data_IF_476138262756
#
_entry.id   IF_476138262756
#
_cell.length_a   1.000
_cell.length_b   1.000
_cell.length_c   1.000
_cell.angle_alpha   90.00
_cell.angle_beta   90.00
_cell.angle_gamma   90.00
#
_symmetry.space_group_name_H-M   'P 1'
#
loop_
_entity.id
_entity.type
_entity.pdbx_description
1 polymer ?
#
# COMPACT_ATOMS: atom_id res chain seq x y z
N UNK A 1 -22.58 -35.97 -17.89
CA UNK A 1 -21.50 -35.53 -17.84
C UNK A 1 -20.98 -33.97 -17.36
N UNK A 2 -21.28 -33.18 -16.46
CA UNK A 2 -20.81 -32.01 -16.84
C UNK A 2 -19.44 -31.75 -16.28
N UNK A 3 -18.69 -31.50 -17.52
CA UNK A 3 -17.13 -30.69 -17.45
C UNK A 3 -16.92 -29.51 -15.82
N UNK A 4 -16.79 -30.07 -14.98
CA UNK A 4 -16.22 -28.63 -13.79
C UNK A 4 -15.22 -27.87 -14.73
N UNK A 5 -15.07 -27.11 -15.17
CA UNK A 5 -13.83 -26.41 -15.61
C UNK A 5 -13.62 -25.32 -14.60
N UNK A 6 -12.36 -25.89 -13.61
CA UNK A 6 -11.55 -24.71 -12.49
C UNK A 6 -10.67 -24.24 -13.10
N UNK A 7 -11.28 -23.27 -12.74
CA UNK A 7 -10.92 -21.70 -13.21
C UNK A 7 -9.66 -21.74 -12.11
N UNK A 8 -8.38 -22.45 -12.00
CA UNK A 8 -7.10 -22.04 -11.38
C UNK A 8 -6.54 -20.64 -12.09
N UNK A 9 -6.98 -19.35 -11.02
CA UNK A 9 -6.26 -18.23 -11.47
C UNK A 9 -5.07 -18.49 -11.03
N UNK A 10 -4.12 -18.85 -11.20
CA UNK A 10 -3.06 -19.19 -10.87
C UNK A 10 -2.41 -17.88 -10.95
N UNK A 11 -1.72 -17.37 -9.52
CA UNK A 11 -0.46 -16.45 -9.23
C UNK A 11 0.37 -16.50 -10.76
N UNK A 12 0.11 -15.69 -11.47
CA UNK A 12 0.73 -15.54 -12.22
C UNK A 12 2.48 -14.15 -11.33
N UNK A 13 3.13 -14.78 -10.86
CA UNK A 13 4.20 -14.38 -10.87
C UNK A 13 4.74 -13.56 -12.22
N UNK A 14 5.09 -13.52 -12.76
CA UNK A 14 5.84 -12.71 -13.81
C UNK A 14 7.52 -13.63 -13.78
N UNK A 15 7.03 -14.92 -13.77
CA UNK A 15 8.63 -15.81 -14.70
C UNK A 15 8.85 -15.44 -15.70
N UNK A 16 9.79 -14.14 -15.47
CA UNK A 16 10.77 -13.79 -16.30
C UNK A 16 11.96 -14.71 -15.91
N UNK A 17 11.63 -15.35 -17.38
CA UNK A 17 12.87 -16.49 -17.75
C UNK A 17 14.10 -16.45 -17.00
N UNK A 18 14.64 -17.04 -16.16
CA UNK A 18 15.90 -17.45 -15.52
C UNK A 18 16.73 -18.06 -16.57
N UNK A 19 17.38 -17.46 -17.04
CA UNK A 19 18.08 -18.35 -18.70
C UNK A 19 19.52 -17.75 -18.38
N UNK A 20 19.99 -16.79 -17.70
CA UNK A 20 21.35 -17.34 -16.94
C UNK A 20 21.53 -16.41 -15.45
N UNK A 21 22.17 -17.44 -14.33
CA UNK A 21 22.92 -17.81 -13.38
C UNK A 21 22.41 -18.50 -12.38
N UNK A 22 23.26 -19.67 -12.25
CA UNK A 22 22.95 -20.56 -11.49
C UNK A 22 22.35 -20.83 -10.14
N UNK A 23 21.25 -19.97 -10.00
CA UNK A 23 20.67 -19.57 -8.55
C UNK A 23 19.72 -21.37 -8.71
N UNK A 24 19.91 -21.85 -7.74
CA UNK A 24 19.16 -22.22 -6.75
C UNK A 24 17.52 -22.65 -7.36
N UNK A 25 16.98 -23.49 -7.77
CA UNK A 25 15.51 -23.64 -8.06
C UNK A 25 14.89 -22.70 -7.00
N UNK A 26 14.39 -21.64 -7.16
CA UNK A 26 13.24 -21.10 -6.56
C UNK A 26 11.91 -21.95 -5.37
N UNK A 27 12.26 -21.59 -4.21
CA UNK A 27 11.19 -22.11 -3.32
C UNK A 27 9.66 -21.86 -3.96
N UNK A 28 8.68 -23.33 -4.02
CA UNK A 28 7.55 -22.49 -3.67
C UNK A 28 6.96 -22.27 -2.35
N UNK A 29 7.28 -21.26 -2.07
CA UNK A 29 6.77 -20.55 -0.80
C UNK A 29 4.94 -20.68 -0.44
N UNK A 30 4.30 -20.69 -1.54
CA UNK A 30 3.10 -20.62 -1.12
C UNK A 30 2.42 -22.09 -0.90
N UNK A 31 3.41 -23.07 -1.50
CA UNK A 31 2.97 -24.11 -1.43
C UNK A 31 3.72 -24.85 0.02
N UNK A 32 4.58 -24.11 0.59
CA UNK A 32 5.14 -24.40 2.05
C UNK A 32 4.73 -23.60 2.76
N UNK A 33 3.66 -22.36 2.84
CA UNK A 33 3.27 -22.02 3.60
C UNK A 33 2.19 -22.68 4.66
N UNK A 34 2.12 -22.27 5.86
CA UNK A 34 1.24 -22.92 6.97
C UNK A 34 -0.33 -22.44 6.37
N UNK A 35 -1.16 -23.19 6.29
CA UNK A 35 -2.87 -22.46 5.86
C UNK A 35 -3.44 -23.23 6.93
N UNK A 36 -3.12 -24.10 7.91
CA UNK A 36 -3.83 -24.68 9.12
C UNK A 36 -3.54 -24.07 10.02
N UNK A 37 -4.54 -22.96 10.86
CA UNK A 37 -4.74 -22.28 11.90
C UNK A 37 -4.35 -23.30 13.48
N UNK A 38 -4.69 -24.50 13.31
CA UNK A 38 -3.94 -25.24 14.61
C UNK A 38 -2.39 -25.55 14.43
N UNK A 39 -1.72 -25.24 13.90
CA UNK A 39 -0.18 -24.83 13.49
C UNK A 39 0.52 -23.36 13.59
N UNK A 40 -0.22 -22.45 13.81
CA UNK A 40 0.18 -21.30 13.94
C UNK A 40 1.00 -21.09 15.51
N UNK A 41 2.34 -20.99 15.27
CA UNK A 41 3.06 -21.05 16.80
C UNK A 41 2.56 -20.03 17.91
N UNK A 42 2.74 -20.64 19.08
CA UNK A 42 2.22 -19.73 20.17
C UNK A 42 3.48 -18.54 20.37
N UNK A 43 2.71 -17.32 20.67
CA UNK A 43 3.23 -16.20 20.40
C UNK A 43 2.99 -15.00 21.25
N UNK A 44 3.70 -13.89 21.69
CA UNK A 44 3.14 -13.16 22.19
C UNK A 44 3.53 -11.69 21.45
N UNK A 45 2.73 -10.46 21.43
CA UNK A 45 3.14 -9.89 20.66
C UNK A 45 3.79 -8.68 21.53
N UNK A 46 4.56 -7.80 20.89
CA UNK A 46 5.69 -6.58 22.00
C UNK A 46 4.30 -5.85 22.12
N UNK A 47 4.29 -4.92 22.98
CA UNK A 47 3.16 -3.95 23.69
C UNK A 47 3.23 -2.60 23.01
N UNK A 48 2.28 -2.28 22.61
CA UNK A 48 1.50 -1.54 21.89
C UNK A 48 2.28 -0.10 22.49
N UNK A 49 1.90 0.09 24.06
CA UNK A 49 1.90 1.11 24.41
C UNK A 49 3.53 1.11 25.71
N UNK A 50 4.41 0.07 25.47
CA UNK A 50 5.30 -0.45 26.28
C UNK A 50 6.42 0.28 25.86
N UNK A 51 6.73 1.61 26.25
CA UNK A 51 8.40 2.34 25.43
C UNK A 51 9.38 1.54 25.79
N UNK A 52 10.71 1.66 25.29
CA UNK A 52 12.14 0.58 25.27
C UNK A 52 12.19 0.56 26.27
N UNK A 53 12.76 1.95 27.22
CA UNK A 53 12.73 2.24 28.72
C UNK A 53 12.15 1.53 29.54
N UNK A 54 11.01 0.72 29.46
CA UNK A 54 9.91 0.04 30.47
C UNK A 54 8.72 1.00 30.54
N UNK A 55 8.69 2.06 30.35
CA UNK A 55 7.73 3.15 30.98
C UNK A 55 6.26 2.37 30.06
N UNK A 56 5.11 2.96 30.64
CA UNK A 56 3.98 2.61 30.10
C UNK A 56 3.05 3.84 29.83
N UNK A 57 2.84 3.88 28.01
CA UNK A 57 2.10 4.94 27.94
C UNK A 57 0.51 4.99 28.20
N UNK A 58 0.36 6.09 29.06
CA UNK A 58 -1.00 6.31 29.12
C UNK A 58 -1.80 7.38 28.84
N UNK A 59 -1.13 8.31 27.84
CA UNK A 59 -1.86 9.21 27.29
C UNK A 59 -1.33 9.72 25.82
N UNK A 60 -2.37 10.91 25.24
CA UNK A 60 -2.02 10.39 23.87
C UNK A 60 -0.87 11.24 23.79
N UNK A 61 -0.46 12.70 24.94
CA UNK A 61 0.71 12.99 24.55
C UNK A 61 2.17 12.15 24.75
N UNK A 62 2.30 11.54 25.56
CA UNK A 62 2.75 10.11 25.90
C UNK A 62 3.27 9.19 24.30
N UNK A 63 2.53 9.14 24.30
CA UNK A 63 2.12 7.87 22.82
C UNK A 63 2.95 9.19 21.55
N UNK A 64 2.10 9.93 21.24
CA UNK A 64 2.90 11.33 19.96
C UNK A 64 4.73 11.78 20.56
N UNK A 65 5.03 11.64 21.77
CA UNK A 65 6.37 12.81 21.59
C UNK A 65 7.28 11.29 21.97
N UNK A 66 7.31 10.14 22.72
CA UNK A 66 7.85 9.20 23.08
C UNK A 66 7.83 7.50 22.66
N UNK A 67 6.57 7.30 22.42
CA UNK A 67 6.16 6.01 21.65
C UNK A 67 6.21 5.64 20.31
N UNK A 68 5.28 6.90 19.78
CA UNK A 68 5.25 6.63 18.14
C UNK A 68 6.83 6.83 17.74
N UNK A 69 7.02 7.92 17.93
CA UNK A 69 8.84 8.00 17.49
C UNK A 69 9.64 6.93 17.56
N UNK A 70 9.60 6.40 18.73
CA UNK A 70 10.31 5.03 18.61
C UNK A 70 9.85 3.77 17.70
N UNK A 71 8.52 3.43 17.52
CA UNK A 71 7.63 2.36 17.16
C UNK A 71 8.16 2.67 15.46
N UNK A 72 8.10 3.94 15.02
CA UNK A 72 8.30 4.66 13.58
C UNK A 72 10.19 4.67 13.23
N UNK A 73 10.93 4.44 13.97
CA UNK A 73 12.18 4.56 14.51
C UNK A 73 12.48 2.92 14.19
N UNK A 74 12.03 1.91 14.53
CA UNK A 74 11.57 0.26 14.72
C UNK A 74 11.33 0.11 12.85
N UNK A 75 10.91 0.53 12.69
CA UNK A 75 10.03 0.21 11.36
C UNK A 75 11.07 1.02 9.92
N UNK A 76 11.35 2.15 10.73
CA UNK A 76 12.27 2.84 9.43
C UNK A 76 13.68 1.91 9.50
N UNK A 77 14.54 1.71 10.66
CA UNK A 77 15.91 0.99 10.71
C UNK A 77 16.18 -0.39 10.23
N UNK A 78 14.84 -1.39 10.44
CA UNK A 78 14.72 -2.85 10.37
C UNK A 78 13.43 -3.46 9.03
N UNK A 79 12.88 -2.81 8.83
CA UNK A 79 11.27 -2.91 7.81
C UNK A 79 11.71 -1.83 6.19
N UNK A 80 11.67 -1.32 6.57
CA UNK A 80 11.07 -0.11 5.18
C UNK A 80 11.84 0.46 4.77
N UNK A 81 12.95 0.92 5.56
CA UNK A 81 14.69 1.67 5.42
C UNK A 81 14.36 3.41 5.45
N UNK A 82 15.10 4.19 5.38
CA UNK A 82 14.75 5.86 5.66
C UNK A 82 15.05 5.88 4.14
N UNK A 83 14.00 6.43 4.14
CA UNK A 83 13.55 7.41 2.62
C UNK A 83 13.92 8.61 3.04
N UNK A 84 14.84 9.68 1.87
CA UNK A 84 15.67 10.75 1.57
C UNK A 84 14.94 11.65 2.30
N UNK A 85 15.25 12.82 3.44
CA UNK A 85 14.53 13.94 3.50
C UNK A 85 14.83 14.92 2.89
N UNK A 86 13.55 15.38 1.98
CA UNK A 86 13.89 16.24 0.95
C UNK A 86 14.09 17.93 1.39
N UNK A 87 15.41 19.10 0.85
CA UNK A 87 15.50 20.45 1.35
C UNK A 87 14.93 21.01 1.10
N UNK A 88 13.66 20.52 -0.11
CA UNK A 88 12.40 21.79 -0.69
C UNK A 88 11.58 20.88 -1.41
N UNK A 89 10.67 21.56 -1.70
CA UNK A 89 9.45 20.90 -2.67
C UNK A 89 9.97 20.49 -4.06
N UNK A 90 9.76 19.42 -4.34
CA UNK A 90 10.25 18.71 -5.76
C UNK A 90 9.76 19.34 -7.43
N UNK A 91 9.69 20.18 -7.97
CA UNK A 91 8.86 20.61 -9.02
C UNK A 91 7.61 19.53 -9.78
N UNK A 92 6.35 20.61 -10.40
CA UNK A 92 5.28 19.69 -10.21
C UNK A 92 4.69 20.50 -11.09
N UNK A 93 4.49 20.06 -12.79
CA UNK A 93 3.99 20.62 -13.97
C UNK A 93 2.63 19.89 -14.17
N UNK A 94 1.62 20.69 -14.25
CA UNK A 94 0.18 20.66 -14.73
C UNK A 94 0.54 20.43 -16.80
N UNK A 95 0.63 19.44 -17.57
CA UNK A 95 0.36 19.17 -18.79
C UNK A 95 -0.34 19.48 -19.29
N UNK A 96 -1.47 19.05 -19.02
CA UNK A 96 -2.54 19.15 -19.67
C UNK A 96 -4.06 18.81 -18.74
N UNK A 97 -4.96 19.95 -18.96
CA UNK A 97 -6.36 19.99 -18.22
C UNK A 97 -7.27 19.46 -19.38
N UNK A 98 -8.06 18.84 -18.87
CA UNK A 98 -9.45 18.93 -19.86
C UNK A 98 -10.68 19.04 -18.60
N UNK A 99 -11.01 19.67 -18.91
CA UNK A 99 -12.62 20.31 -17.98
C UNK A 99 -13.92 19.59 -18.49
N UNK A 100 -13.99 19.05 -19.71
CA UNK A 100 -14.58 17.77 -20.46
C UNK A 100 -14.86 16.69 -20.16
N UNK A 101 -13.67 16.24 -19.79
CA UNK A 101 -13.40 14.83 -19.49
C UNK A 101 -14.73 14.09 -19.20
N UNK A 102 -14.54 12.82 -19.91
CA UNK A 102 -15.94 11.78 -19.71
C UNK A 102 -17.20 12.44 -19.96
N UNK A 103 -17.50 12.89 -21.06
CA UNK A 103 -19.03 13.78 -21.29
C UNK A 103 -18.99 15.08 -20.44
N UNK A 104 -18.04 15.25 -19.91
CA UNK A 104 -18.18 16.74 -19.33
C UNK A 104 -18.77 16.63 -17.66
N UNK A 105 -18.48 15.07 -17.16
CA UNK A 105 -18.46 14.68 -15.71
C UNK A 105 -17.75 15.24 -14.83
N UNK A 106 -16.43 15.21 -15.68
CA UNK A 106 -15.23 15.49 -14.55
C UNK A 106 -14.04 16.17 -15.22
N UNK A 107 -13.51 16.92 -14.68
CA UNK A 107 -12.51 18.14 -15.15
C UNK A 107 -11.32 16.65 -14.99
N UNK A 108 -10.05 16.63 -15.97
CA UNK A 108 -8.89 15.90 -15.29
C UNK A 108 -8.05 16.74 -15.57
N UNK A 109 -7.08 16.32 -15.37
CA UNK A 109 -5.18 16.54 -15.48
C UNK A 109 -4.37 15.56 -15.31
N UNK A 110 -3.29 16.22 -16.20
CA UNK A 110 -2.19 15.30 -15.82
C UNK A 110 -0.92 15.80 -15.52
N UNK A 111 -0.33 15.57 -14.81
CA UNK A 111 0.34 16.03 -13.91
C UNK A 111 2.12 15.83 -13.93
N UNK A 112 2.91 16.11 -14.23
CA UNK A 112 4.40 15.12 -14.22
C UNK A 112 4.96 15.78 -12.32
N UNK A 113 5.01 15.12 -11.67
CA UNK A 113 5.77 15.51 -10.43
C UNK A 113 7.51 14.75 -10.60
N UNK A 114 8.33 15.55 -10.55
CA UNK A 114 9.72 15.17 -10.72
C UNK A 114 10.00 14.90 -9.21
N UNK A 115 10.83 13.52 -9.07
CA UNK A 115 11.33 12.53 -8.32
C UNK A 115 12.70 13.35 -8.12
N UNK A 116 13.55 13.90 -8.33
CA UNK A 116 14.70 14.74 -8.19
C UNK A 116 15.22 15.71 -8.83
N UNK A 117 16.10 16.45 -8.76
CA UNK A 117 16.23 17.33 -9.50
C UNK A 117 16.82 17.61 -10.20
N UNK A 118 16.96 16.73 -10.95
CA UNK A 118 17.25 16.19 -12.37
C UNK A 118 16.34 16.21 -13.25
N UNK A 119 15.90 17.13 -14.64
CA UNK A 119 14.63 17.16 -15.16
C UNK A 119 14.45 16.01 -16.30
N UNK A 120 15.12 15.46 -16.29
CA UNK A 120 15.71 14.18 -17.16
C UNK A 120 15.40 12.85 -15.83
N UNK A 121 15.65 13.08 -14.88
CA UNK A 121 15.18 12.20 -13.42
C UNK A 121 13.56 11.55 -14.19
N UNK A 122 14.14 10.13 -12.71
CA UNK A 122 12.36 9.58 -12.43
C UNK A 122 11.54 10.98 -12.25
N UNK A 123 10.24 10.68 -12.91
CA UNK A 123 9.35 11.63 -12.26
C UNK A 123 7.82 10.35 -12.21
N UNK A 124 6.51 10.86 -11.22
CA UNK A 124 5.50 10.43 -11.70
C UNK A 124 4.60 11.26 -12.52
N UNK A 125 3.95 10.61 -13.49
CA UNK A 125 2.96 10.96 -14.33
C UNK A 125 1.41 10.66 -13.89
N UNK A 126 1.36 12.02 -12.91
CA UNK A 126 -0.41 12.28 -11.82
C UNK A 126 -1.16 11.67 -12.98
N UNK A 127 -2.48 11.20 -12.56
CA UNK A 127 -3.65 11.67 -13.72
C UNK A 127 -4.68 12.01 -12.03
N UNK A 128 -5.72 13.11 -12.22
CA UNK A 128 -6.50 13.61 -11.17
C UNK A 128 -8.10 13.56 -11.96
N UNK A 129 -8.54 13.23 -11.80
CA UNK A 129 -10.14 13.17 -12.14
C UNK A 129 -10.91 13.98 -10.88
N UNK A 130 -11.71 14.73 -11.25
CA UNK A 130 -12.04 15.85 -9.84
C UNK A 130 -13.71 15.62 -11.04
N UNK A 131 -14.84 15.23 -9.92
CA UNK A 131 -15.97 15.25 -10.46
C UNK A 131 -16.44 17.39 -10.79
N UNK A 132 -16.86 17.38 -12.30
CA UNK A 132 -17.58 19.05 -12.33
C UNK A 132 -18.63 18.64 -11.71
N UNK A 133 -20.05 18.06 -10.90
CA UNK A 133 -21.48 18.59 -10.14
C UNK A 133 -21.07 19.22 -8.62
N UNK A 134 -19.72 18.64 -8.42
CA UNK A 134 -19.76 19.01 -6.62
C UNK A 134 -18.54 20.58 -6.89
N UNK A 135 -19.65 21.54 -5.79
CA UNK A 135 -18.97 22.56 -5.92
C UNK A 135 -18.47 23.01 -4.25
N UNK A 136 -17.48 23.36 -4.53
CA UNK A 136 -15.74 23.38 -3.40
C UNK A 136 -14.93 23.05 -3.65
N UNK A 137 -14.09 22.56 -2.68
CA UNK A 137 -13.11 21.11 -2.46
C UNK A 137 -13.74 19.99 -2.53
N UNK A 138 -12.69 19.14 -2.72
CA UNK A 138 -13.64 17.87 -3.28
C UNK A 138 -12.08 17.17 -2.75
N UNK A 139 -12.67 15.93 -2.02
CA UNK A 139 -11.88 14.73 -1.46
C UNK A 139 -11.77 13.94 -2.41
N UNK A 140 -10.26 13.41 -2.33
CA UNK A 140 -9.60 12.68 -3.16
C UNK A 140 -9.03 11.45 -2.39
N UNK A 141 -9.58 10.39 -3.22
CA UNK A 141 -8.57 8.75 -3.22
C UNK A 141 -7.53 8.90 -4.24
N UNK A 142 -6.10 9.32 -3.18
CA UNK A 142 -4.79 8.96 -4.43
C UNK A 142 -4.44 7.36 -4.03
N UNK A 143 -4.68 7.06 -5.08
CA UNK A 143 -4.34 5.67 -5.64
C UNK A 143 -3.08 4.75 -6.45
N UNK A 144 -2.23 4.17 -5.91
CA UNK A 144 -0.89 3.61 -6.71
C UNK A 144 -1.62 2.71 -6.96
N UNK A 145 -1.11 2.14 -8.56
CA UNK A 145 -1.75 1.43 -9.14
C UNK A 145 -0.31 0.38 -10.06
N UNK A 146 -0.79 -0.76 -9.98
CA UNK A 146 0.02 -1.83 -10.60
C UNK A 146 0.35 -1.19 -12.49
N UNK A 147 -0.42 -1.00 -13.01
CA UNK A 147 -0.26 -0.52 -14.40
C UNK A 147 -0.63 0.87 -14.47
N UNK A 148 -0.33 1.34 -15.96
CA UNK A 148 -0.19 2.75 -16.27
C UNK A 148 -1.67 2.89 -16.26
N UNK A 149 -1.46 4.47 -15.81
CA UNK A 149 -2.90 5.66 -16.17
C UNK A 149 -4.05 5.17 -16.46
N UNK A 150 -3.49 5.08 -18.52
CA UNK A 150 -4.44 5.07 -19.11
C UNK A 150 -5.75 3.63 -19.18
N UNK A 151 -5.17 2.77 -18.39
CA UNK A 151 -5.68 1.12 -17.34
C UNK A 151 -6.97 1.67 -16.55
N UNK A 152 -6.50 3.14 -15.99
CA UNK A 152 -7.95 2.94 -14.71
C UNK A 152 -9.03 3.10 -15.58
N UNK A 153 -9.52 3.44 -16.28
CA UNK A 153 -10.66 3.76 -17.31
C UNK A 153 -10.97 3.92 -18.50
N UNK A 154 -11.87 3.25 -19.43
CA UNK A 154 -11.67 4.10 -20.75
C UNK A 154 -12.08 4.71 -21.20
N UNK A 155 -10.98 5.79 -21.06
CA UNK A 155 -10.93 7.35 -21.82
C UNK A 155 -10.53 7.96 -22.79
N UNK A 156 -11.41 7.80 -24.06
CA UNK A 156 -10.70 7.75 -24.80
C UNK A 156 -9.58 9.24 -25.62
N UNK A 157 -9.00 9.57 -24.98
CA UNK A 157 -8.76 11.00 -24.58
C UNK A 157 -7.25 10.97 -24.23
N UNK A 158 -7.22 9.90 -23.89
CA UNK A 158 -5.86 9.16 -23.04
C UNK A 158 -5.34 8.61 -24.97
N UNK A 159 -3.70 8.80 -24.30
CA UNK A 159 -2.71 8.10 -25.26
C UNK A 159 -2.38 6.88 -24.41
N UNK A 160 -2.45 5.80 -25.47
CA UNK A 160 -2.26 4.47 -25.09
C UNK A 160 -0.50 4.35 -25.50
N UNK A 161 0.75 4.32 -24.89
CA UNK A 161 2.24 3.84 -25.96
C UNK A 161 1.89 2.43 -26.67
N UNK A 162 2.54 2.84 -27.81
CA UNK A 162 2.71 1.50 -28.18
C UNK A 162 3.72 0.20 -27.71
N UNK A 163 2.41 -0.88 -27.48
CA UNK A 163 3.00 -2.07 -26.31
C UNK A 163 3.39 -3.14 -27.21
N UNK A 164 4.79 -3.52 -27.04
CA UNK A 164 5.28 -4.70 -28.35
C UNK A 164 5.05 -6.17 -27.26
N UNK A 165 5.34 -6.12 -26.28
CA UNK A 165 4.94 -7.02 -25.83
C UNK A 165 2.72 -7.57 -25.45
N UNK A 166 3.14 -8.58 -26.14
CA UNK A 166 2.02 -9.46 -26.48
C UNK A 166 1.00 -10.07 -25.32
N UNK A 167 1.89 -9.91 -24.35
CA UNK A 167 1.36 -10.36 -22.84
C UNK A 167 1.05 -9.12 -21.92
N UNK A 168 1.92 -8.05 -22.32
CA UNK A 168 1.68 -7.10 -21.59
C UNK A 168 0.17 -6.23 -21.95
N UNK A 169 0.17 -6.27 -23.61
CA UNK A 169 -1.21 -5.65 -24.42
C UNK A 169 -2.51 -6.24 -23.82
N UNK A 170 -2.01 -7.91 -23.85
CA UNK A 170 -3.55 -8.39 -23.53
C UNK A 170 -3.65 -7.82 -21.67
N UNK A 171 -3.35 -7.47 -21.19
CA UNK A 171 -3.37 -6.94 -19.57
C UNK A 171 -3.72 -5.51 -19.48
N UNK A 172 -2.76 -4.77 -20.39
CA UNK A 172 -2.72 -3.51 -20.15
C UNK A 172 -3.53 -2.61 -21.29
N UNK A 173 -4.81 -2.78 -22.00
CA UNK A 173 -5.57 -2.18 -22.32
C UNK A 173 -6.20 -1.17 -21.91
N UNK A 174 -6.43 -0.24 -22.46
CA UNK A 174 -7.07 1.32 -22.04
C UNK A 174 -8.52 0.72 -21.06
N UNK A 175 -8.84 0.78 -19.98
CA UNK A 175 -10.04 0.93 -19.42
C UNK A 175 -9.95 -0.45 -18.66
N UNK A 176 -8.50 -1.32 -18.81
CA UNK A 176 -8.52 -2.82 -18.12
C UNK A 176 -8.43 -2.78 -16.72
N UNK A 177 -8.29 -2.02 -16.10
CA UNK A 177 -8.91 -1.89 -14.48
C UNK A 177 -10.00 -0.94 -14.32
N UNK A 178 -10.55 -0.89 -15.09
CA UNK A 178 -12.17 -0.02 -14.72
C UNK A 178 -12.72 -0.52 -13.44
N UNK A 179 -13.25 -2.00 -13.71
CA UNK A 179 -13.93 -2.77 -12.83
C UNK A 179 -13.39 -2.40 -11.24
N UNK A 180 -11.69 -2.49 -11.24
CA UNK A 180 -11.13 -2.44 -9.96
C UNK A 180 -10.88 -1.43 -9.19
N UNK A 181 -11.10 0.04 -10.37
CA UNK A 181 -11.33 1.41 -9.80
C UNK A 181 -12.47 1.59 -9.56
N UNK A 182 -13.41 1.50 -10.55
CA UNK A 182 -15.05 1.93 -10.41
C UNK A 182 -15.07 3.57 -10.46
N UNK A 183 -13.85 4.14 -11.45
CA UNK A 183 -14.01 5.50 -11.30
C UNK A 183 -15.37 6.54 -11.51
N UNK A 184 -16.51 5.73 -12.29
CA UNK A 184 -17.68 6.26 -11.88
C UNK A 184 -18.21 6.80 -11.18
N UNK A 185 -18.35 5.71 -10.09
CA UNK A 185 -19.24 5.02 -9.13
C UNK A 185 -18.19 6.53 -7.75
N UNK A 186 -17.00 6.55 -8.30
CA UNK A 186 -15.87 6.90 -7.33
C UNK A 186 -16.53 9.07 -7.64
N UNK A 187 -16.55 9.31 -8.74
CA UNK A 187 -17.06 10.61 -9.11
C UNK A 187 -18.55 10.65 -8.68
N UNK A 188 -19.63 10.08 -9.00
CA UNK A 188 -21.12 9.94 -8.61
C UNK A 188 -20.97 10.14 -7.40
N UNK A 189 -19.86 9.87 -6.03
CA UNK A 189 -20.22 10.33 -4.64
C UNK A 189 -19.48 11.41 -4.50
N UNK A 190 -19.19 12.28 -5.68
CA UNK A 190 -18.18 13.68 -5.05
C UNK A 190 -16.99 13.65 -4.76
N UNK A 191 -16.44 12.24 -5.06
CA UNK A 191 -14.98 11.91 -4.57
C UNK A 191 -14.13 12.16 -5.52
N UNK A 192 -13.21 12.75 -5.87
CA UNK A 192 -11.97 12.45 -7.02
C UNK A 192 -10.99 11.35 -6.35
N UNK A 193 -10.49 11.09 -8.16
CA UNK A 193 -9.70 10.08 -8.02
C UNK A 193 -7.85 10.14 -8.54
N UNK A 194 -6.75 10.70 -8.15
CA UNK A 194 -5.62 10.44 -8.28
C UNK A 194 -4.95 9.03 -8.52
N UNK A 195 -4.30 8.95 -9.33
CA UNK A 195 -3.54 7.87 -9.55
C UNK A 195 -2.41 7.91 -10.37
N UNK A 196 -0.95 6.88 -10.04
CA UNK A 196 -0.25 6.68 -10.67
C UNK A 196 0.41 5.36 -10.91
N UNK A 197 1.41 5.36 -11.36
CA UNK A 197 1.82 3.66 -11.67
C UNK A 197 2.94 3.59 -10.70
N UNK A 198 3.34 2.45 -9.82
CA UNK A 198 4.44 2.48 -9.00
C UNK A 198 5.46 2.18 -9.52
N UNK A 199 5.82 1.70 -10.43
CA UNK A 199 6.53 1.72 -12.03
C UNK A 199 7.44 3.31 -11.62
N UNK A 200 6.80 4.27 -11.74
CA UNK A 200 7.03 5.02 -12.03
C UNK A 200 8.21 5.75 -11.15
N UNK A 201 8.16 5.35 -10.22
CA UNK A 201 9.25 5.67 -8.59
C UNK A 201 10.22 4.26 -8.49
N UNK A 202 9.45 3.46 -8.99
CA UNK A 202 10.70 2.39 -8.58
C UNK A 202 10.14 0.89 -8.94
N UNK A 203 10.98 0.49 -9.96
CA UNK A 203 10.48 -1.08 -11.19
C UNK A 203 10.10 -2.03 -10.22
N UNK A 204 9.42 -2.31 -10.54
CA UNK A 204 8.87 -4.03 -9.10
C UNK A 204 10.23 -4.98 -9.34
N UNK A 205 11.26 -5.28 -9.66
CA UNK A 205 11.94 -6.16 -9.76
C UNK A 205 13.67 -6.15 -9.21
N UNK A 206 13.77 -7.20 -8.77
CA UNK A 206 15.34 -6.95 -8.11
C UNK A 206 16.77 -6.56 -9.22
N UNK A 207 16.44 -5.38 -8.95
CA UNK A 207 17.97 -4.99 -10.21
C UNK A 207 19.15 -4.19 -9.34
N UNK A 208 19.25 -4.54 -7.85
CA UNK A 208 20.15 -4.22 -6.86
C UNK A 208 19.96 -2.13 -6.78
N UNK A 209 18.77 -1.92 -7.47
CA UNK A 209 18.31 -0.59 -7.09
C UNK A 209 19.14 0.02 -8.09
N UNK A 210 19.30 0.03 -9.00
CA UNK A 210 20.05 0.53 -10.41
C UNK A 210 18.78 1.61 -10.75
N UNK A 211 18.19 0.99 -11.02
CA UNK A 211 16.55 1.57 -11.82
C UNK A 211 15.53 2.48 -10.87
N UNK A 212 15.01 3.40 -11.95
CA UNK A 212 14.15 3.80 -10.61
C UNK A 212 14.42 5.04 -9.94
N UNK A 213 14.17 5.79 -8.56
CA UNK A 213 14.44 6.86 -7.78
C UNK A 213 15.57 6.64 -7.00
N UNK A 214 16.29 5.54 -6.28
CA UNK A 214 17.47 4.91 -5.88
C UNK A 214 18.54 5.40 -6.13
N UNK A 215 19.17 5.38 -7.38
CA UNK A 215 20.68 5.83 -7.49
C UNK A 215 20.65 7.40 -7.72
N UNK A 216 19.61 8.03 -7.62
CA UNK A 216 19.47 9.73 -7.61
C UNK A 216 19.71 10.24 -6.00
N UNK A 217 19.76 8.96 -5.12
CA UNK A 217 20.01 9.62 -3.33
C UNK A 217 21.00 8.92 -2.93
N UNK A 218 21.53 8.06 -3.75
CA UNK A 218 22.93 7.83 -3.16
C UNK A 218 23.93 8.69 -2.94
N UNK A 219 24.80 8.29 -1.50
CA UNK A 219 26.01 9.41 -1.21
C UNK A 219 27.17 8.95 -2.59
N UNK A 220 28.06 9.70 -2.32
CA UNK A 220 29.14 10.00 -3.58
C UNK A 220 29.95 8.37 -3.23
N UNK A 221 30.19 7.57 -4.15
CA UNK A 221 30.67 6.46 -4.22
C UNK A 221 29.88 5.45 -3.61
N UNK A 222 28.71 5.55 -3.42
CA UNK A 222 27.56 4.55 -3.14
C UNK A 222 26.95 4.05 -4.34
N UNK A 223 26.74 2.90 -4.44
CA UNK A 223 26.33 2.08 -5.81
C UNK A 223 25.14 1.14 -5.24
N UNK A 224 24.84 1.39 -4.30
CA UNK A 224 23.54 -0.16 -3.38
C UNK A 224 23.03 0.32 -2.30
N UNK A 225 21.97 0.74 -1.91
CA UNK A 225 21.76 0.92 -0.32
C UNK A 225 21.90 0.33 0.52
N UNK A 226 22.88 0.83 1.49
CA UNK A 226 22.86 0.40 3.00
C UNK A 226 21.67 -0.35 3.52
N UNK A 227 22.06 -1.12 4.49
CA UNK A 227 21.44 -2.43 5.24
C UNK A 227 20.11 -1.04 5.65
N UNK A 228 19.96 0.16 6.09
CA UNK A 228 18.75 0.76 6.82
C UNK A 228 18.09 1.73 5.69
N UNK A 229 18.99 1.82 4.63
CA UNK A 229 18.25 2.69 3.35
C UNK A 229 17.29 1.79 2.71
N UNK A 230 16.06 2.73 2.32
CA UNK A 230 15.12 2.25 1.70
C UNK A 230 14.81 1.23 0.76
N UNK A 231 13.89 0.76 0.81
CA UNK A 231 13.46 -0.47 -0.60
C UNK A 231 12.60 0.02 -1.24
N UNK A 232 11.95 -0.83 -2.05
CA UNK A 232 10.70 -0.55 -3.13
C UNK A 232 9.78 0.12 -2.46
N UNK A 233 9.04 -0.75 -1.49
CA UNK A 233 7.92 -0.01 -0.81
C UNK A 233 7.59 0.95 -0.25
N UNK A 234 9.22 1.26 0.82
CA UNK A 234 9.71 2.63 1.21
C UNK A 234 9.26 4.30 0.25
N UNK A 235 10.33 3.76 -1.58
CA UNK A 235 10.47 4.78 -2.71
C UNK A 235 8.64 4.49 -2.93
N UNK A 236 7.42 3.33 -2.95
CA UNK A 236 6.58 3.89 -3.49
C UNK A 236 5.79 4.80 -2.42
N UNK A 237 5.65 4.27 -0.92
CA UNK A 237 4.84 5.34 0.17
C UNK A 237 5.85 6.66 -0.33
N UNK A 238 7.28 6.85 -0.41
CA UNK A 238 7.30 8.12 -0.65
C UNK A 238 6.73 9.00 -2.02
N UNK A 239 6.68 8.45 -3.06
CA UNK A 239 5.83 8.46 -4.42
C UNK A 239 5.31 9.78 -4.05
N UNK A 240 4.22 8.13 -2.73
CA UNK A 240 2.73 9.03 -2.48
C UNK A 240 2.51 10.38 -1.79
N UNK A 241 3.61 10.14 -0.97
CA UNK A 241 3.81 11.72 0.18
C UNK A 241 4.28 13.04 -1.19
N UNK A 242 4.92 12.48 -2.28
CA UNK A 242 4.83 13.55 -3.43
C UNK A 242 4.23 13.85 -3.95
N UNK A 243 3.13 12.69 -4.81
CA UNK A 243 1.87 12.94 -5.02
C UNK A 243 1.19 14.23 -4.16
N UNK A 244 1.23 13.53 -2.92
CA UNK A 244 0.63 14.54 -1.78
C UNK A 244 0.60 15.99 -1.61
N UNK A 245 2.42 16.11 -1.63
CA UNK A 245 2.80 17.51 -2.16
C UNK A 245 2.34 18.34 -3.33
N UNK A 246 1.47 18.20 -4.92
CA UNK A 246 0.71 18.37 -5.45
C UNK A 246 -0.62 18.82 -5.16
N UNK A 247 -0.64 17.77 -4.48
CA UNK A 247 -2.57 17.50 -3.90
C UNK A 247 -2.86 18.77 -3.23
N UNK A 248 -1.73 19.45 -2.40
CA UNK A 248 -2.24 20.43 -1.08
C UNK A 248 -1.98 21.80 -2.30
N UNK A 249 -1.34 21.67 -3.51
CA UNK A 249 -1.27 23.30 -4.36
C UNK A 249 -2.86 23.70 -4.97
N UNK A 250 -3.15 21.76 -5.45
CA UNK A 250 -4.26 22.22 -5.92
C UNK A 250 -5.52 23.05 -5.36
N UNK A 251 -5.67 23.84 -6.26
CA UNK A 251 -7.34 24.75 -5.41
C UNK A 251 -8.57 24.00 -5.67
N UNK A 252 -8.75 22.76 -6.34
CA UNK A 252 -9.68 22.16 -6.10
C UNK A 252 -9.80 21.05 -5.28
N UNK A 253 -8.97 20.45 -4.89
CA UNK A 253 -8.65 19.60 -3.55
C UNK A 253 -8.76 19.51 -2.64
N UNK A 254 -10.12 19.38 -1.65
CA UNK A 254 -9.82 19.25 -0.47
C UNK A 254 -8.23 18.21 0.38
N UNK A 255 -7.42 19.28 0.48
CA UNK A 255 -6.61 18.22 1.02
C UNK A 255 -5.88 17.74 2.26
N UNK A 256 -7.12 18.08 3.29
CA UNK A 256 -7.61 17.71 4.38
C UNK A 256 -7.51 16.47 4.65
N UNK A 257 -8.75 15.89 3.36
CA UNK A 257 -9.73 15.04 3.36
C UNK A 257 -9.11 13.87 2.07
N UNK A 258 -7.19 13.84 1.47
CA UNK A 258 -7.16 12.94 1.14
C UNK A 258 -6.89 11.28 1.07
N UNK A 259 -7.51 10.50 0.92
CA UNK A 259 -7.14 9.16 1.44
C UNK A 259 -6.70 8.39 0.40
N UNK A 260 -5.06 7.53 1.30
CA UNK A 260 -4.56 6.42 0.65
C UNK A 260 -4.87 5.60 0.37
N UNK A 261 -5.02 4.59 -0.51
CA UNK A 261 -5.31 3.29 -0.89
C UNK A 261 -4.38 2.34 -1.76
N UNK A 262 -4.46 1.45 -1.47
CA UNK A 262 -3.51 0.10 -2.17
C UNK A 262 -3.90 -0.92 -1.96
N UNK A 263 -3.64 -2.17 -2.61
CA UNK A 263 -3.77 -3.88 -2.79
C UNK A 263 -2.47 -4.60 -2.98
N UNK A 264 -2.78 -5.53 -2.00
CA UNK A 264 -1.47 -6.25 -1.86
C UNK A 264 -0.49 -5.79 -1.59
N UNK A 265 0.30 -5.67 -2.52
CA UNK A 265 2.09 -5.24 -2.09
C UNK A 265 1.82 -3.69 -2.14
N UNK A 266 0.87 -3.28 -2.54
CA UNK A 266 0.72 -1.66 -2.90
C UNK A 266 -0.64 -1.23 -1.62
N UNK A 267 -1.01 -1.72 -0.81
CA UNK A 267 -1.50 -2.10 0.45
C UNK A 267 -0.76 -1.93 1.36
N UNK A 268 0.47 -2.95 1.29
CA UNK A 268 1.77 -2.47 2.36
C UNK A 268 2.24 -1.28 2.41
N UNK A 269 2.53 -0.73 0.71
CA UNK A 269 2.58 0.66 0.35
C UNK A 269 1.51 1.77 0.81
N UNK A 270 0.61 1.66 1.04
CA UNK A 270 -0.48 2.50 1.70
C UNK A 270 -0.24 2.63 3.06
N UNK A 271 -0.21 1.71 3.85
CA UNK A 271 -0.17 1.21 5.47
C UNK A 271 0.93 2.06 5.57
N UNK A 272 2.33 1.82 5.01
CA UNK A 272 3.77 3.01 5.17
C UNK A 272 3.61 4.26 4.50
N UNK A 273 2.75 4.51 3.73
CA UNK A 273 2.70 6.08 3.81
C UNK A 273 1.94 6.71 4.38
N UNK A 274 0.76 5.81 4.57
CA UNK A 274 -0.20 6.48 6.24
C UNK A 274 0.52 6.43 7.80
N UNK A 275 1.34 5.61 7.83
CA UNK A 275 1.96 5.85 9.11
C UNK A 275 2.53 6.61 8.69
N UNK A 276 4.14 7.13 7.94
CA UNK A 276 4.65 7.84 7.87
C UNK A 276 4.58 9.16 7.54
N UNK A 277 3.34 9.36 6.97
CA UNK A 277 2.62 10.83 6.15
C UNK A 277 1.87 10.87 6.94
N UNK A 278 1.60 11.51 8.02
CA UNK A 278 0.64 12.56 8.77
C UNK A 278 -0.42 12.88 7.93
N UNK A 279 -0.48 13.58 6.68
CA UNK A 279 -1.43 14.20 5.93
C UNK A 279 -1.99 13.75 5.10
N UNK A 280 -2.46 12.47 5.26
CA UNK A 280 -3.37 11.16 4.69
C UNK A 280 -4.44 11.25 5.85
N UNK A 281 -5.33 11.61 5.04
CA UNK A 281 -6.70 11.48 6.36
C UNK A 281 -7.30 10.08 6.93
N UNK A 282 -6.84 9.07 5.77
CA UNK A 282 -7.54 7.79 5.75
C UNK A 282 -6.94 6.81 5.43
N UNK A 283 -6.40 6.12 5.73
CA UNK A 283 -5.64 4.38 4.96
C UNK A 283 -6.41 3.58 4.39
N UNK A 284 -6.34 2.90 3.66
CA UNK A 284 -7.43 1.84 2.78
C UNK A 284 -6.00 1.01 2.43
N UNK A 285 -6.04 -0.11 3.19
CA UNK A 285 -5.07 -1.49 3.19
C UNK A 285 -5.99 -2.62 2.50
N UNK A 286 -6.09 -3.22 1.04
CA UNK A 286 -6.74 -4.01 0.59
C UNK A 286 -5.43 -5.65 0.71
N UNK A 287 -5.93 -6.60 1.35
CA UNK A 287 -5.02 -7.83 1.45
C UNK A 287 -3.83 -7.45 1.62
N UNK A 288 -3.29 -6.60 2.02
CA UNK A 288 -1.68 -6.48 2.51
C UNK A 288 -1.16 -7.49 3.17
N UNK A 289 -1.65 -8.60 3.81
CA UNK A 289 -0.88 -9.56 4.49
C UNK A 289 0.17 -9.43 5.30
N UNK A 290 0.94 -10.42 5.43
CA UNK A 290 2.03 -10.01 6.26
C UNK A 290 2.67 -8.79 5.83
N UNK A 291 4.22 -8.32 6.66
CA UNK A 291 4.48 -6.95 6.17
C UNK A 291 3.90 -5.75 5.63
N UNK A 292 2.14 -6.31 6.48
CA UNK A 292 1.35 -4.91 5.58
C UNK A 292 0.41 -5.12 7.30
N UNK A 293 -1.13 -5.08 7.01
CA UNK A 293 -1.41 -5.00 8.74
C UNK A 293 -1.32 -6.77 8.96
N UNK A 294 -1.41 -7.72 8.31
CA UNK A 294 -1.63 -8.93 8.80
C UNK A 294 -0.19 -9.16 10.22
N UNK A 295 -0.35 -10.28 11.13
CA UNK A 295 0.60 -9.93 12.47
C UNK A 295 1.52 -11.34 11.71
N UNK A 296 2.94 -11.19 11.75
CA UNK A 296 3.73 -11.75 10.96
C UNK A 296 4.21 -13.22 12.03
N UNK A 297 3.83 -13.15 13.54
CA UNK A 297 4.31 -13.73 14.62
C UNK A 297 3.60 -14.78 14.25
N UNK A 298 2.09 -14.97 13.64
CA UNK A 298 1.65 -16.15 13.05
C UNK A 298 2.13 -17.49 12.18
N UNK A 299 3.15 -16.25 11.50
CA UNK A 299 3.67 -17.71 10.38
C UNK A 299 2.72 -18.21 9.75
N UNK A 300 1.83 -17.39 9.06
CA UNK A 300 0.36 -17.89 8.41
C UNK A 300 0.69 -17.72 7.08
N UNK A 301 0.24 -18.41 5.82
CA UNK A 301 0.14 -17.90 4.73
C UNK A 301 1.58 -17.34 4.44
N UNK A 302 1.58 -15.62 4.14
CA UNK A 302 3.11 -15.01 3.72
C UNK A 302 3.83 -15.08 5.18
N UNK A 303 5.45 -15.38 5.02
CA UNK A 303 6.12 -15.17 5.57
C UNK A 303 6.83 -14.04 5.37
N UNK A 304 7.76 -13.40 6.61
CA UNK A 304 9.02 -12.74 6.04
C UNK A 304 10.12 -13.21 5.49
N UNK A 305 10.03 -14.68 5.78
CA UNK A 305 11.04 -15.11 4.49
C UNK A 305 10.58 -15.06 3.28
N UNK A 306 9.33 -15.77 3.24
CA UNK A 306 8.86 -15.55 1.97
C UNK A 306 9.03 -14.44 1.14
N UNK A 307 8.60 -13.14 1.98
CA UNK A 307 8.71 -11.87 1.23
C UNK A 307 10.41 -11.64 0.54
N UNK A 308 11.08 -11.51 1.89
CA UNK A 308 12.38 -11.45 1.31
C UNK A 308 13.55 -11.95 0.54
N UNK A 309 12.63 -13.29 0.10
CA UNK A 309 14.09 -13.65 -0.73
C UNK A 309 12.78 -13.91 -2.31
N UNK A 310 11.55 -13.84 -2.48
CA UNK A 310 11.05 -14.05 -3.84
C UNK A 310 10.99 -12.33 -4.31
N UNK A 311 10.78 -11.48 -3.36
CA UNK A 311 10.77 -10.07 -3.65
C UNK A 311 12.13 -8.85 -2.35
N UNK A 312 13.30 -9.45 -2.86
CA UNK A 312 14.70 -8.74 -2.18
C UNK A 312 14.89 -7.62 -2.66
N UNK A 313 13.88 -6.81 -3.41
CA UNK A 313 14.06 -4.98 -3.20
C UNK A 313 13.08 -4.79 -2.48
N UNK A 314 11.95 -5.23 -2.08
CA UNK A 314 10.79 -4.91 -1.12
C UNK A 314 11.64 -4.17 0.15
N UNK A 315 11.59 -4.52 0.54
CA UNK A 315 12.42 -3.44 1.84
C UNK A 315 13.65 -3.82 2.49
N UNK A 316 14.19 -2.99 3.11
CA UNK A 316 15.42 -2.91 3.88
C UNK A 316 16.71 -3.84 3.78
N UNK A 317 18.06 -3.86 3.91
CA UNK A 317 18.76 -4.66 3.84
C UNK A 317 18.73 -5.48 5.76
N UNK A 318 18.40 -4.73 6.04
CA UNK A 318 18.23 -5.16 7.84
C UNK A 318 16.87 -5.78 7.96
N UNK A 319 15.71 -6.21 7.29
CA UNK A 319 14.92 -6.69 7.51
C UNK A 319 14.59 -8.21 7.00
N UNK A 320 16.12 -8.61 6.31
CA UNK A 320 16.54 -9.85 6.21
C UNK A 320 17.26 -10.81 6.95
N UNK A 321 17.93 -10.24 8.36
CA UNK A 321 17.94 -11.00 9.26
C UNK A 321 16.76 -11.41 10.39
N UNK A 322 15.53 -11.19 9.77
CA UNK A 322 14.29 -11.77 10.62
C UNK A 322 13.82 -12.80 9.54
N UNK A 323 14.04 -13.43 8.78
CA UNK A 323 13.90 -14.27 7.99
C UNK A 323 13.69 -16.07 8.50
N UNK A 324 12.82 -16.38 8.50
CA UNK A 324 12.49 -17.62 9.75
C UNK A 324 12.64 -17.60 11.41
N UNK A 325 12.08 -16.15 11.53
CA UNK A 325 12.71 -15.36 12.99
C UNK A 325 11.74 -14.41 13.31
N UNK A 326 10.75 -14.60 12.90
CA UNK A 326 9.57 -13.63 13.45
C UNK A 326 9.16 -13.18 15.10
N UNK A 327 9.55 -14.40 15.70
CA UNK A 327 9.38 -14.04 16.87
C UNK A 327 10.61 -13.18 18.01
N UNK A 328 12.13 -12.71 17.14
CA UNK A 328 12.52 -12.07 17.56
C UNK A 328 12.65 -10.69 16.50
N UNK A 329 11.25 -10.04 15.67
CA UNK A 329 11.20 -8.92 15.48
C UNK A 329 11.03 -8.15 16.91
N UNK A 330 11.71 -6.86 16.80
CA UNK A 330 11.42 -5.96 17.68
C UNK A 330 10.11 -5.26 17.66
N UNK A 331 9.31 -5.63 16.65
CA UNK A 331 7.96 -4.94 16.46
C UNK A 331 6.90 -6.02 15.92
N UNK A 332 5.55 -5.94 15.53
CA UNK A 332 5.06 -5.99 14.57
C UNK A 332 3.50 -5.50 14.03
N UNK A 333 2.85 -6.21 13.32
CA UNK A 333 2.30 -4.99 12.23
C UNK A 333 0.90 -4.19 13.06
N UNK A 334 0.26 -4.69 13.93
CA UNK A 334 -0.26 -3.92 15.23
C UNK A 334 0.23 -2.55 15.65
N UNK A 335 1.52 -2.44 15.69
CA UNK A 335 1.89 -1.38 15.88
C UNK A 335 2.15 -0.14 14.31
N UNK A 336 2.41 -0.90 13.80
CA UNK A 336 2.37 -0.65 12.40
C UNK A 336 0.71 0.43 11.87
N UNK A 337 0.31 -0.11 12.47
CA UNK A 337 -1.13 -0.09 12.26
C UNK A 337 -1.55 1.68 13.31
N UNK A 338 -1.02 1.03 14.36
CA UNK A 338 -0.81 1.94 15.51
C UNK A 338 -0.34 3.42 15.10
N UNK A 339 0.66 2.91 14.29
CA UNK A 339 1.19 4.95 13.98
C UNK A 339 -0.04 5.40 12.98
N UNK A 340 -0.92 4.79 12.62
CA UNK A 340 -1.97 6.11 11.96
C UNK A 340 -2.99 6.75 12.72
N UNK A 341 -3.05 6.37 14.07
CA UNK A 341 -3.53 6.79 14.93
C UNK A 341 -3.17 8.37 15.26
N UNK A 342 -4.33 9.43 15.68
CA UNK A 342 -5.88 8.68 15.93
C UNK A 342 -6.77 8.77 14.11
N UNK A 343 -5.87 8.74 13.07
CA UNK A 343 -6.62 9.05 11.61
C UNK A 343 -7.14 7.24 11.50
N UNK A 344 -8.32 7.41 10.84
CA UNK A 344 -9.13 6.16 10.67
C UNK A 344 -8.15 5.19 9.53
N UNK A 345 -8.29 3.87 9.66
CA UNK A 345 -7.79 2.97 8.65
C UNK A 345 -8.91 2.10 8.29
N UNK A 346 -9.09 1.58 7.28
CA UNK A 346 -9.96 0.44 6.63
C UNK A 346 -8.72 -1.06 5.82
N UNK A 347 -9.53 -1.59 7.03
CA UNK A 347 -8.95 -2.98 6.43
C UNK A 347 -9.63 -4.37 5.63
N UNK A 348 -8.99 -4.41 4.39
CA UNK A 348 -9.99 -5.14 3.21
C UNK A 348 -9.35 -6.33 3.17
N UNK A 349 -10.16 -7.41 3.71
CA UNK A 349 -9.69 -8.99 3.54
C UNK A 349 -10.57 -9.63 2.44
N UNK A 350 -9.75 -10.85 2.13
CA UNK A 350 -10.83 -11.53 1.62
C UNK A 350 -10.89 -13.29 1.78
N UNK A 351 -12.12 -13.37 1.57
CA UNK A 351 -12.37 -15.10 2.27
C UNK A 351 -11.12 -16.23 2.16
N UNK A 352 -11.03 -16.40 0.43
CA UNK A 352 -9.92 -17.02 -0.22
C UNK A 352 -8.48 -17.05 -0.42
N UNK A 353 -8.10 -16.00 0.34
CA UNK A 353 -7.16 -15.21 0.31
C UNK A 353 -5.95 -15.66 1.55
N UNK A 354 -6.19 -17.02 1.56
CA UNK A 354 -5.63 -17.72 2.71
C UNK A 354 -3.66 -16.71 2.89
N UNK A 355 -3.70 -16.51 1.70
CA UNK A 355 -2.28 -15.78 1.64
C UNK A 355 -2.15 -14.94 2.23
N UNK A 356 -2.79 -13.94 2.06
CA UNK A 356 -2.57 -12.72 3.30
C UNK A 356 -2.81 -12.77 5.03
N UNK A 357 -3.60 -14.17 4.87
CA UNK A 357 -3.77 -14.42 6.28
C UNK A 357 -5.11 -13.52 6.64
N UNK A 358 -6.44 -13.55 6.23
CA UNK A 358 -6.94 -12.29 6.87
C UNK A 358 -7.23 -12.55 8.40
N UNK A 359 -7.32 -13.55 9.25
CA UNK A 359 -7.11 -13.36 10.77
C UNK A 359 -6.00 -12.70 11.01
N UNK A 360 -5.23 -12.84 10.57
CA UNK A 360 -4.02 -11.55 10.88
C UNK A 360 -4.19 -10.44 10.33
N UNK A 361 -4.83 -10.12 9.56
CA UNK A 361 -5.20 -8.77 9.18
C UNK A 361 -5.80 -7.99 10.35
N UNK A 362 -7.08 -9.15 10.68
CA UNK A 362 -8.33 -8.63 11.65
C UNK A 362 -6.89 -8.30 13.17
N UNK A 363 -6.32 -9.37 13.45
CA UNK A 363 -5.72 -9.13 14.72
C UNK A 363 -4.67 -7.95 14.92
N UNK A 364 -4.08 -7.58 13.62
CA UNK A 364 -3.16 -6.55 13.31
C UNK A 364 -4.24 -4.80 13.75
N UNK A 365 -4.97 -5.05 13.20
CA UNK A 365 -6.20 -4.04 13.68
C UNK A 365 -6.57 -3.79 15.12
N UNK A 366 -6.88 -4.77 15.74
CA UNK A 366 -7.24 -5.43 16.69
C UNK A 366 -6.04 -5.12 18.08
N UNK A 367 -4.88 -5.34 17.63
CA UNK A 367 -3.48 -4.77 18.01
C UNK A 367 -3.56 -3.09 18.30
N UNK A 368 -3.80 -2.48 17.36
CA UNK A 368 -3.69 -0.93 17.63
C UNK A 368 -5.11 -0.69 18.25
N UNK A 369 -6.30 -0.87 19.19
CA UNK A 369 -7.13 -0.37 19.32
C UNK A 369 -6.61 0.28 21.01
N UNK A 370 -5.24 -0.54 21.83
CA UNK A 370 -4.61 0.37 22.86
C UNK A 370 -4.86 1.93 22.85
N UNK A 371 -3.76 1.96 21.12
CA UNK A 371 -3.76 3.84 20.99
C UNK A 371 -4.85 4.48 20.62
N UNK A 372 -5.96 4.01 20.17
CA UNK A 372 -6.74 5.15 19.66
C UNK A 372 -7.81 4.95 21.09
N UNK A 373 -7.56 4.36 22.42
CA UNK A 373 -8.31 4.31 23.01
C UNK A 373 -7.77 5.79 23.88
N UNK A 374 -6.41 6.06 23.63
CA UNK A 374 -5.87 7.42 24.41
C UNK A 374 -6.55 8.21 23.54
N UNK A 375 -7.04 8.32 22.56
CA UNK A 375 -7.78 9.50 21.94
C UNK A 375 -9.06 9.53 22.12
N UNK A 376 -9.77 8.92 23.02
CA UNK A 376 -11.19 8.33 23.35
C UNK A 376 -11.78 7.93 22.01
N UNK A 377 -11.10 7.50 21.32
CA UNK A 377 -11.79 6.45 20.27
C UNK A 377 -12.17 5.09 20.27
N UNK A 378 -12.76 4.75 19.71
CA UNK A 378 -12.98 2.76 19.79
C UNK A 378 -11.99 2.15 18.93
N UNK A 379 -12.50 1.12 18.80
CA UNK A 379 -11.94 0.00 17.71
C UNK A 379 -12.53 -0.19 16.82
N UNK A 380 -12.37 -1.83 16.10
CA UNK A 380 -13.41 -2.34 15.41
C UNK A 380 -14.58 -2.76 16.01
N UNK A 381 -14.72 -2.69 16.88
CA UNK A 381 -16.43 -2.73 17.95
C UNK A 381 -16.68 -4.54 17.63
N UNK A 382 -15.87 -5.29 17.45
CA UNK A 382 -15.65 -6.72 17.81
C UNK A 382 -14.72 -7.14 18.37
N UNK A 383 -14.75 -8.52 19.04
CA UNK A 383 -13.50 -9.03 19.80
C UNK A 383 -13.14 -10.24 18.82
N UNK A 384 -13.88 -10.71 18.10
CA UNK A 384 -13.49 -12.17 17.38
C UNK A 384 -13.42 -11.44 15.37
N UNK A 385 -13.04 -12.24 14.30
CA UNK A 385 -13.15 -11.73 13.40
C UNK A 385 -14.54 -11.76 12.74
N UNK A 386 -15.19 -10.89 12.11
CA UNK A 386 -16.58 -11.12 12.15
C UNK A 386 -16.69 -12.23 10.61
N UNK A 387 -18.09 -12.46 10.79
CA UNK A 387 -18.58 -13.08 9.16
C UNK A 387 -17.86 -12.98 8.46
N UNK A 388 -17.83 -13.89 7.29
CA UNK A 388 -17.56 -13.18 5.70
C UNK A 388 -19.06 -12.52 5.39
N UNK A 389 -18.79 -11.12 4.81
CA UNK A 389 -19.82 -10.37 4.01
C UNK A 389 -20.58 -9.06 5.39
N UNK A 390 -19.72 -9.09 6.58
CA UNK A 390 -20.44 -8.55 7.50
C UNK A 390 -19.59 -7.62 7.45
N UNK A 391 -19.07 -6.29 7.36
CA UNK A 391 -18.32 -5.37 7.45
C UNK A 391 -19.00 -4.53 8.83
N UNK A 392 -17.33 -4.06 9.74
CA UNK A 392 -17.54 -3.38 10.76
C UNK A 392 -16.46 -1.73 10.50
N UNK A 393 -17.87 -0.92 9.98
CA UNK A 393 -17.21 0.43 10.24
C UNK A 393 -17.57 1.81 10.97
N UNK A 394 -18.03 1.30 11.81
CA UNK A 394 -18.64 2.34 13.35
C UNK A 394 -17.04 2.80 14.01
N UNK A 395 -16.22 2.64 13.86
CA UNK A 395 -15.01 3.10 14.65
C UNK A 395 -13.82 3.42 13.62
N UNK A 396 -12.15 4.24 13.97
CA UNK A 396 -11.62 4.58 13.49
C UNK A 396 -10.96 3.61 12.96
N UNK A 397 -11.05 2.18 13.49
CA UNK A 397 -10.39 1.17 12.42
C UNK A 397 -11.64 0.10 11.92
N UNK A 398 -11.94 0.21 10.74
CA UNK A 398 -13.12 -0.47 10.01
C UNK A 398 -12.42 -1.51 9.79
N UNK A 399 -13.33 -2.69 9.69
CA UNK A 399 -12.84 -4.24 8.66
C UNK A 399 -13.49 -4.86 7.94
N UNK A 400 -13.11 -5.80 7.00
CA UNK A 400 -14.09 -6.66 6.11
C UNK A 400 -13.35 -7.22 5.93
N UNK A 401 -14.06 -8.77 5.54
CA UNK A 401 -13.85 -9.75 5.10
C UNK A 401 -14.58 -10.72 3.93
N UNK A 402 -14.35 -10.10 2.62
CA UNK A 402 -15.12 -10.67 1.88
C UNK A 402 -15.63 -11.73 0.94
N UNK A 403 -16.20 -12.34 0.40
CA UNK A 403 -16.12 -13.55 -0.19
C UNK A 403 -15.43 -13.06 -1.60
N UNK A 404 -14.52 -14.22 -1.83
CA UNK A 404 -13.68 -14.74 -3.08
C UNK A 404 -12.08 -14.02 -3.01
N UNK A 405 -11.38 -14.28 -3.79
CA UNK A 405 -10.08 -14.41 -4.41
C UNK A 405 -9.47 -13.19 -3.96
N UNK A 406 -8.33 -13.05 -3.89
CA UNK A 406 -7.18 -11.90 -4.14
C UNK A 406 -7.26 -11.23 -4.98
N UNK A 407 -8.15 -10.03 -4.86
CA UNK A 407 -8.51 -9.06 -6.29
C UNK A 407 -9.16 -8.06 -5.34
N UNK A 408 -9.15 -7.04 -6.18
CA UNK A 408 -10.26 -5.82 -5.96
C UNK A 408 -11.41 -5.81 -6.89
N UNK A 409 -12.53 -6.40 -5.68
CA UNK A 409 -13.82 -6.32 -6.81
C UNK A 409 -15.13 -5.09 -5.94
N UNK A 410 -15.77 -4.91 -6.82
CA UNK A 410 -16.70 -3.70 -6.78
C UNK A 410 -16.80 -3.68 -5.01
N UNK A 411 -17.39 -4.64 -4.42
CA UNK A 411 -18.08 -4.84 -3.25
C UNK A 411 -16.67 -4.11 -2.34
N UNK A 412 -15.63 -4.28 -2.56
CA UNK A 412 -14.34 -3.53 -1.56
C UNK A 412 -14.39 -1.87 -2.08
N UNK A 413 -14.95 -1.63 -3.18
CA UNK A 413 -15.35 -0.02 -3.87
C UNK A 413 -16.40 0.59 -3.01
N UNK A 414 -17.49 -0.53 -2.49
CA UNK A 414 -18.63 0.00 -1.99
C UNK A 414 -18.41 0.17 -0.75
N UNK A 415 -18.02 -0.63 0.34
CA UNK A 415 -17.63 -0.53 1.92
C UNK A 415 -16.66 0.84 1.88
N UNK A 416 -15.13 0.79 0.91
CA UNK A 416 -14.21 1.86 1.33
C UNK A 416 -15.35 3.49 1.12
N UNK A 417 -15.91 3.21 0.67
CA UNK A 417 -16.82 4.68 0.23
C UNK A 417 -17.82 5.23 1.55
N UNK A 418 -18.16 4.29 2.27
CA UNK A 418 -18.95 4.33 3.77
C UNK A 418 -18.51 4.90 4.55
#
# INVERSE_FOLDING_TARGET
>A
MKNIMIWIMLLLSITYTDAQNGKSPRKDYAKLANYDESKVPQYTLPSVLMCHDGEMVQTKEQWEQKRRPEILNLFTTYMFGKAPVLKHKLPCTVSRINEKALNGRATRKEITIQLTDDPQGPHIDLQLYLPNHVSGKIPVFLGISFMPNYTIYDDPDLSVPEITDEKMKKRSFRGSMDKSWQLDKILEHGYGLATFCYNDVDPDFDDDFQNGVHPYYYEKGQNFPDPDQWGSIAAWAWGMSRAMDYLETDKKVDAKKVAVIGHSRLGKTAVWAGASDPRFALVISGNSGCCGVAISRRCFGETVEAMNVRFPHWFCGNYKQFNDREKYLPFDQHELVALIAPRPIYIASAEEDNWSDQKGEFLGGKGAEPVYALYGLGGIGCEEMPPVDTPYMNGPIAYHNRKGPHAVLPYDRSEERR
#
